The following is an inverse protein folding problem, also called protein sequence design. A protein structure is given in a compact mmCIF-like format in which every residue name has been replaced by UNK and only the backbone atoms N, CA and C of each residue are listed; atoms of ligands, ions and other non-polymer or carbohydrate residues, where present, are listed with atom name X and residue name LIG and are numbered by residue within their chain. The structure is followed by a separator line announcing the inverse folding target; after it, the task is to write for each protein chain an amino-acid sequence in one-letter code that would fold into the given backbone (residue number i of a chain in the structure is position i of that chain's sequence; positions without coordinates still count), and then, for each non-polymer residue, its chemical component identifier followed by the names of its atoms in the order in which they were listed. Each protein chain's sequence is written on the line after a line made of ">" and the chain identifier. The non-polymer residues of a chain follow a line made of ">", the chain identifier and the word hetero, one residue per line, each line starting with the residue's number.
data_IF_790814150513
#
_entry.id   IF_790814150513
#
_cell.length_a   1.000
_cell.length_b   1.000
_cell.length_c   1.000
_cell.angle_alpha   90.00
_cell.angle_beta   90.00
_cell.angle_gamma   90.00
#
_symmetry.space_group_name_H-M   'P 1'
#
loop_
_entity.id
_entity.type
_entity.pdbx_description
1 polymer ?
#
# COMPACT_ATOMS: atom_id res chain seq x y z
N UNK A 1 2.00 10.17 6.21
CA UNK A 1 1.48 8.55 6.10
C UNK A 1 2.51 7.94 5.00
N UNK A 2 3.39 8.11 4.35
CA UNK A 2 4.81 7.63 3.73
C UNK A 2 5.83 7.06 4.69
N UNK A 3 5.96 7.87 5.73
CA UNK A 3 6.86 7.51 6.74
C UNK A 3 6.31 6.16 8.02
N UNK A 4 4.86 5.91 7.88
CA UNK A 4 4.43 4.83 8.16
C UNK A 4 4.21 3.57 7.43
N UNK A 5 4.04 4.31 6.18
CA UNK A 5 4.00 2.78 5.15
C UNK A 5 5.86 2.29 4.97
N UNK A 6 6.84 3.52 5.01
CA UNK A 6 7.84 2.68 5.05
C UNK A 6 8.31 2.07 6.49
N UNK A 7 7.56 2.15 7.76
CA UNK A 7 8.23 1.90 8.65
C UNK A 7 7.29 0.45 8.71
N UNK A 8 6.05 0.32 8.65
CA UNK A 8 5.38 -1.01 8.27
C UNK A 8 6.31 -2.07 7.32
N UNK A 9 7.12 -1.57 6.82
CA UNK A 9 7.59 -2.39 5.61
C UNK A 9 8.54 -3.18 5.79
N UNK A 10 9.22 -2.28 6.64
CA UNK A 10 10.85 -2.18 7.38
C UNK A 10 10.56 -3.27 8.64
N UNK A 11 9.62 -2.91 9.47
CA UNK A 11 9.04 -3.93 10.31
C UNK A 11 9.34 -5.64 9.77
N UNK A 12 7.60 -5.72 8.85
CA UNK A 12 7.07 -6.80 8.56
C UNK A 12 8.56 -7.42 8.08
N UNK A 13 9.59 -6.80 6.50
CA UNK A 13 10.72 -7.04 6.19
C UNK A 13 11.71 -8.09 7.27
N UNK A 14 11.71 -7.36 8.71
CA UNK A 14 12.57 -8.01 9.78
C UNK A 14 11.72 -9.00 10.83
N UNK A 15 10.62 -9.08 10.69
CA UNK A 15 9.96 -10.49 11.20
C UNK A 15 9.20 -11.20 10.42
N UNK A 16 9.31 -11.12 9.00
CA UNK A 16 8.79 -12.22 8.17
C UNK A 16 9.97 -12.32 7.26
N UNK A 17 10.61 -13.56 7.22
CA UNK A 17 11.91 -14.21 6.32
C UNK A 17 11.03 -14.48 5.11
N UNK A 18 10.34 -15.04 4.88
CA UNK A 18 9.36 -14.93 3.51
C UNK A 18 9.10 -14.12 2.87
N UNK A 19 9.69 -13.44 2.02
CA UNK A 19 9.37 -12.45 1.08
C UNK A 19 8.39 -12.18 0.20
N UNK A 20 7.73 -13.23 -0.23
CA UNK A 20 6.17 -13.66 -0.37
C UNK A 20 5.21 -13.42 0.47
N UNK A 21 5.30 -13.79 1.58
CA UNK A 21 4.26 -13.12 2.83
C UNK A 21 4.38 -12.37 3.19
N UNK A 22 5.51 -11.86 3.71
CA UNK A 22 6.30 -9.79 3.82
C UNK A 22 5.29 -9.25 2.93
N UNK A 23 5.28 -9.30 1.70
CA UNK A 23 5.09 -8.57 0.49
C UNK A 23 3.49 -8.40 0.77
N UNK A 24 2.68 -10.06 0.69
CA UNK A 24 1.22 -10.10 0.76
C UNK A 24 0.84 -9.02 2.58
N UNK A 25 1.61 -9.55 3.18
CA UNK A 25 1.30 -8.96 4.28
C UNK A 25 1.43 -7.33 4.52
N UNK A 26 2.53 -6.52 3.92
CA UNK A 26 2.35 -5.29 3.81
C UNK A 26 1.07 -4.84 2.80
N UNK A 27 1.02 -5.52 1.21
CA UNK A 27 0.02 -5.05 0.72
C UNK A 27 -1.36 -4.67 1.50
N UNK A 28 -1.77 -5.93 2.54
CA UNK A 28 -3.01 -5.81 2.99
C UNK A 28 -2.92 -4.56 4.28
N UNK A 29 -2.38 -5.00 4.98
CA UNK A 29 -2.09 -3.82 6.16
C UNK A 29 -2.02 -2.36 5.63
N UNK A 30 -1.02 -2.48 4.59
CA UNK A 30 -0.84 -1.14 3.71
C UNK A 30 -2.49 -0.45 3.25
N UNK A 31 -3.17 -1.29 2.54
CA UNK A 31 -4.49 -1.21 2.05
C UNK A 31 -5.27 -0.61 3.14
N UNK A 32 -5.76 -1.20 3.93
CA UNK A 32 -6.33 -1.04 4.85
C UNK A 32 -5.84 0.57 6.03
N UNK A 33 -5.06 0.55 6.10
CA UNK A 33 -4.77 1.68 6.89
C UNK A 33 -4.16 2.97 5.73
N UNK A 34 -4.20 2.89 4.42
CA UNK A 34 -4.62 4.14 3.41
C UNK A 34 -6.11 4.53 2.87
N UNK A 35 -7.05 3.21 3.33
CA UNK A 35 -8.33 3.31 3.47
C UNK A 35 -8.75 4.15 4.46
N UNK A 36 -8.27 3.70 5.69
CA UNK A 36 -8.26 4.59 7.05
C UNK A 36 -8.11 6.29 6.59
N UNK A 37 -6.89 6.17 5.60
CA UNK A 37 -6.64 7.80 5.77
C UNK A 37 -7.51 8.54 5.15
N UNK A 38 -7.75 7.70 3.90
CA UNK A 38 -8.73 8.22 2.87
C UNK A 38 -9.89 8.73 3.43
N UNK A 39 -10.68 8.30 4.32
CA UNK A 39 -12.02 8.01 4.84
C UNK A 39 -11.73 9.01 6.11
N UNK A 40 -10.78 9.09 6.87
CA UNK A 40 -10.40 10.59 7.46
C UNK A 40 -10.06 12.01 7.18
N UNK A 41 -9.78 11.66 5.57
CA UNK A 41 -9.37 13.22 5.05
C UNK A 41 -11.13 13.42 4.25
N UNK A 42 -11.58 12.74 3.76
CA UNK A 42 -13.24 13.10 3.66
C UNK A 42 -14.23 13.26 5.11
N UNK A 43 -14.43 12.39 5.70
CA UNK A 43 -14.86 12.74 6.67
C UNK A 43 -14.61 13.44 7.89
N UNK A 44 -13.78 13.88 8.06
CA UNK A 44 -13.06 14.29 9.58
C UNK A 44 -12.51 15.68 8.95
N UNK A 45 -11.69 15.85 7.84
CA UNK A 45 -10.92 17.19 7.60
C UNK A 45 -12.15 17.71 6.49
N UNK A 46 -12.71 17.09 5.66
CA UNK A 46 -13.69 17.59 4.94
C UNK A 46 -13.65 18.02 3.56
N UNK A 47 -12.18 17.21 2.85
CA UNK A 47 -11.86 17.05 1.89
C UNK A 47 -13.05 16.57 0.93
N UNK A 48 -12.72 17.10 -0.44
CA UNK A 48 -13.56 16.24 -1.43
C UNK A 48 -13.40 14.62 -2.07
N UNK A 49 -13.98 14.03 -1.61
CA UNK A 49 -13.99 12.23 -2.32
C UNK A 49 -12.99 11.94 -3.58
N UNK A 50 -13.19 13.26 -4.72
CA UNK A 50 -12.26 12.74 -5.70
C UNK A 50 -10.94 13.23 -5.58
N UNK A 51 -10.82 14.65 -4.60
CA UNK A 51 -9.64 15.12 -3.99
C UNK A 51 -8.48 13.96 -3.62
N UNK A 52 -9.24 13.16 -2.43
CA UNK A 52 -8.49 12.36 -1.51
C UNK A 52 -8.38 10.70 -2.47
N UNK A 53 -9.67 10.39 -3.10
CA UNK A 53 -9.40 9.61 -4.32
C UNK A 53 -8.19 9.46 -5.19
N UNK A 54 -7.89 10.50 -5.77
CA UNK A 54 -6.81 10.84 -6.44
C UNK A 54 -5.24 10.92 -5.84
N UNK A 55 -5.36 11.09 -4.57
CA UNK A 55 -4.12 11.17 -3.62
C UNK A 55 -3.86 9.46 -2.99
N UNK A 56 -5.18 9.14 -2.68
CA UNK A 56 -5.06 7.51 -2.89
C UNK A 56 -4.93 6.68 -3.38
N UNK A 57 -4.98 6.72 -5.00
CA UNK A 57 -4.39 6.14 -5.97
C UNK A 57 -3.14 6.73 -6.49
N UNK A 58 -2.58 7.30 -6.34
CA UNK A 58 -1.13 7.81 -5.78
C UNK A 58 -0.33 7.33 -4.82
N UNK A 59 -0.67 7.36 -3.45
CA UNK A 59 -0.46 6.69 -2.35
C UNK A 59 -0.22 5.23 -1.91
N UNK A 60 -1.47 4.32 -2.88
CA UNK A 60 -1.35 2.73 -2.68
C UNK A 60 -1.47 2.55 -4.49
N UNK A 61 -2.43 3.22 -4.91
CA UNK A 61 -2.97 2.51 -6.58
C UNK A 61 -1.49 2.43 -7.67
N UNK A 62 -0.75 3.37 -7.14
CA UNK A 62 0.46 3.29 -7.83
C UNK A 62 1.64 2.28 -7.50
N UNK A 63 2.11 2.29 -6.12
CA UNK A 63 2.91 1.23 -5.51
C UNK A 63 2.22 -0.64 -6.37
N UNK A 64 1.23 -0.49 -5.67
CA UNK A 64 0.19 -1.90 -5.50
C UNK A 64 0.26 -1.99 -7.36
N UNK A 65 -0.27 -1.27 -8.52
CA UNK A 65 0.06 -1.42 -9.78
C UNK A 65 1.58 -2.11 -10.24
N UNK A 66 2.56 -1.10 -9.58
CA UNK A 66 4.23 -1.32 -9.91
C UNK A 66 4.19 -3.03 -9.42
N UNK A 67 3.89 -3.24 -8.33
CA UNK A 67 4.36 -4.76 -7.93
C UNK A 67 3.68 -5.25 -8.75
N UNK A 68 2.41 -5.54 -8.98
CA UNK A 68 1.52 -6.55 -10.35
C UNK A 68 2.14 -6.32 -11.65
N UNK A 69 2.95 -5.56 -11.83
CA UNK A 69 3.48 -5.56 -13.18
C UNK A 69 4.73 -6.26 -12.93
N UNK A 70 5.60 -5.85 -11.74
CA UNK A 70 6.60 -6.74 -11.67
C UNK A 70 6.57 -8.13 -11.35
N UNK A 71 5.12 -8.45 -10.64
CA UNK A 71 5.00 -9.96 -11.14
C UNK A 71 5.06 -10.50 -11.93
N UNK A 72 4.31 -9.75 -12.82
CA UNK A 72 3.55 -10.17 -14.09
C UNK A 72 4.95 -10.69 -15.18
N UNK A 73 5.65 -9.38 -15.38
CA UNK A 73 7.00 -9.46 -16.01
C UNK A 73 8.18 -10.28 -15.73
N UNK A 74 7.75 -10.16 -14.25
CA UNK A 74 9.25 -10.90 -13.93
C UNK A 74 9.16 -12.74 -13.13
N UNK A 75 8.07 -13.05 -13.94
CA UNK A 75 8.09 -14.69 -13.17
C UNK A 75 8.96 -15.86 -14.03
N UNK A 76 10.04 -16.12 -13.70
CA UNK A 76 10.32 -17.32 -14.19
C UNK A 76 9.57 -18.11 -14.01
N UNK A 77 9.21 -19.53 -14.86
CA UNK A 77 7.85 -20.10 -14.28
C UNK A 77 9.11 -21.41 -13.40
N UNK A 78 8.15 -22.04 -12.53
CA UNK A 78 9.00 -23.70 -12.25
C UNK A 78 9.03 -24.23 -13.24
#
# INVERSE_FOLDING_TARGET
>A
MLIAGLALLIGLRILIRDKARATWAFLVLWLIISVGNLLVGVLSAGYGWGEEAVVWLLVFGAPAALALIVVRLGAPRP
#
